data_IF_289676785002
#
_entry.id   IF_289676785002
#
_cell.length_a   1.000
_cell.length_b   1.000
_cell.length_c   1.000
_cell.angle_alpha   90.00
_cell.angle_beta   90.00
_cell.angle_gamma   90.00
#
_symmetry.space_group_name_H-M   'P 1'
#
loop_
_entity.id
_entity.type
_entity.pdbx_description
1 polymer ?
#
# COMPACT_ATOMS: atom_id res chain seq x y z
N UNK A 1 6.55 3.75 -6.14
CA UNK A 1 5.67 4.46 -7.08
C UNK A 1 5.05 3.11 -7.03
N UNK A 2 3.86 3.34 -6.41
CA UNK A 2 2.74 1.83 -6.73
C UNK A 2 1.92 2.74 -8.29
N UNK A 3 1.64 1.89 -9.70
CA UNK A 3 0.85 2.57 -10.16
C UNK A 3 0.85 0.99 -11.46
N UNK A 4 -0.48 0.52 -11.59
CA UNK A 4 -0.80 -0.35 -12.65
C UNK A 4 -0.41 -0.17 -13.83
N UNK A 5 -0.36 0.67 -14.30
CA UNK A 5 -0.13 1.42 -15.76
C UNK A 5 1.26 1.95 -16.01
N UNK A 6 2.05 1.60 -15.09
CA UNK A 6 3.54 2.11 -15.24
C UNK A 6 3.90 1.13 -16.77
N UNK A 7 4.87 1.93 -17.12
CA UNK A 7 5.77 1.81 -18.37
C UNK A 7 7.48 1.85 -17.98
N UNK A 8 8.30 1.14 -18.42
CA UNK A 8 9.41 1.84 -18.48
C UNK A 8 10.20 3.23 -18.63
N UNK A 9 10.81 3.81 -17.72
CA UNK A 9 10.70 5.68 -18.31
C UNK A 9 9.75 5.95 -17.40
N UNK A 10 8.71 5.90 -16.97
CA UNK A 10 7.30 6.59 -16.48
C UNK A 10 7.45 7.43 -15.40
N UNK A 11 8.36 6.46 -14.19
CA UNK A 11 8.86 7.23 -13.27
C UNK A 11 10.46 6.63 -12.68
N UNK A 12 11.39 7.54 -13.74
CA UNK A 12 12.71 7.44 -13.36
C UNK A 12 12.59 7.78 -11.90
N UNK A 13 13.89 7.18 -11.28
CA UNK A 13 14.13 7.12 -9.96
C UNK A 13 13.36 6.82 -8.93
N UNK A 14 12.44 5.69 -9.16
CA UNK A 14 11.62 5.30 -8.17
C UNK A 14 11.55 3.91 -8.32
N UNK A 15 11.56 2.97 -7.15
CA UNK A 15 11.07 1.57 -6.88
C UNK A 15 9.59 1.59 -7.86
N UNK A 16 9.18 0.87 -8.60
CA UNK A 16 7.85 0.71 -9.21
C UNK A 16 7.19 -0.46 -9.01
N UNK A 17 6.36 -0.32 -8.66
CA UNK A 17 5.59 -1.99 -8.48
C UNK A 17 3.74 -1.50 -9.08
N UNK A 18 3.62 -2.87 -10.17
CA UNK A 18 2.24 -3.13 -10.62
C UNK A 18 2.10 -3.17 -11.98
N UNK A 19 3.21 -3.06 -12.55
CA UNK A 19 3.70 -2.62 -13.92
C UNK A 19 3.02 -3.74 -14.50
N UNK A 20 1.93 -3.42 -15.61
CA UNK A 20 1.59 -4.32 -16.64
C UNK A 20 0.16 -4.77 -15.75
N UNK A 21 -0.40 -4.13 -14.65
CA UNK A 21 -1.86 -4.30 -14.32
C UNK A 21 -1.56 -5.42 -13.25
N UNK A 22 -0.51 -5.52 -12.65
CA UNK A 22 0.10 -7.26 -11.44
C UNK A 22 -0.50 -5.98 -10.37
N UNK A 23 -1.88 -6.57 -10.21
CA UNK A 23 -2.32 -6.34 -9.14
C UNK A 23 -2.29 -7.10 -7.41
N UNK A 24 -1.92 -8.53 -7.97
CA UNK A 24 -0.95 -8.87 -6.71
C UNK A 24 -0.29 -8.72 -6.15
N UNK A 25 0.99 -7.74 -7.24
CA UNK A 25 2.14 -7.29 -6.50
C UNK A 25 1.71 -5.71 -6.04
N UNK A 26 0.92 -5.55 -6.23
CA UNK A 26 0.35 -4.08 -5.71
C UNK A 26 -0.05 -4.86 -4.20
N UNK A 27 -0.83 -5.43 -4.03
CA UNK A 27 -1.20 -6.12 -2.95
C UNK A 27 -0.29 -6.59 -1.81
N UNK A 28 0.63 -6.75 -2.32
CA UNK A 28 2.25 -6.75 -1.14
C UNK A 28 2.42 -6.04 -0.71
N UNK A 29 2.52 -5.06 -1.69
CA UNK A 29 3.37 -4.02 -1.80
C UNK A 29 2.68 -2.74 -0.64
N UNK A 30 0.76 -2.98 -0.58
CA UNK A 30 0.39 -2.06 0.36
C UNK A 30 0.37 -2.80 2.01
N UNK A 31 0.23 -4.18 2.16
CA UNK A 31 0.43 -5.33 2.84
C UNK A 31 1.89 -4.93 3.13
N UNK A 32 3.08 -4.79 3.01
CA UNK A 32 4.35 -4.55 2.92
C UNK A 32 4.69 -3.51 3.52
N UNK A 33 3.63 -1.84 3.33
CA UNK A 33 4.06 -0.67 3.96
C UNK A 33 3.21 -0.71 5.16
N UNK A 34 2.07 -1.44 5.37
CA UNK A 34 1.44 -1.20 6.91
C UNK A 34 2.04 -1.85 7.76
N UNK A 35 2.85 -3.71 7.11
CA UNK A 35 3.57 -4.01 8.58
C UNK A 35 4.99 -3.24 8.46
N UNK A 36 5.21 -2.69 7.60
CA UNK A 36 6.79 -1.47 7.95
C UNK A 36 6.09 -0.30 8.59
N UNK A 37 5.06 -0.02 8.86
CA UNK A 37 4.36 0.96 9.69
C UNK A 37 4.44 0.62 10.90
N UNK A 38 3.85 -0.58 11.14
CA UNK A 38 3.57 -1.36 12.52
C UNK A 38 5.24 -1.78 13.07
N UNK A 39 6.26 -2.07 12.20
CA UNK A 39 6.98 -2.26 12.52
C UNK A 39 7.44 -1.10 13.63
N UNK A 40 7.83 0.20 12.65
CA UNK A 40 8.54 1.52 12.86
C UNK A 40 7.72 1.96 14.65
N UNK A 41 6.04 1.64 14.54
CA UNK A 41 5.47 2.14 15.49
C UNK A 41 6.00 1.10 16.90
N UNK A 42 6.29 -0.15 16.71
CA UNK A 42 7.34 -0.73 17.56
C UNK A 42 8.31 -0.46 17.98
N UNK A 43 9.11 0.18 17.41
CA UNK A 43 10.34 0.29 18.48
C UNK A 43 10.25 2.02 18.46
N UNK A 44 9.43 2.88 18.08
CA UNK A 44 9.20 4.40 18.82
C UNK A 44 8.44 3.83 20.10
N UNK A 45 7.47 2.56 20.12
CA UNK A 45 6.79 2.12 21.04
C UNK A 45 8.28 1.79 22.42
N UNK A 46 9.06 0.99 21.82
CA UNK A 46 10.13 0.25 23.18
C UNK A 46 11.39 1.25 22.88
N UNK A 47 11.31 2.75 22.58
CA UNK A 47 11.86 3.52 23.09
C UNK A 47 13.41 3.47 22.14
N UNK A 48 13.69 2.54 21.07
CA UNK A 48 14.53 2.64 20.81
C UNK A 48 14.69 3.41 19.14
N UNK A 49 14.14 4.02 18.80
CA UNK A 49 13.97 4.97 17.59
C UNK A 49 13.22 6.23 17.95
N UNK A 50 13.57 7.42 18.30
CA UNK A 50 12.67 8.65 18.59
C UNK A 50 11.77 8.37 17.28
N UNK A 51 10.29 9.23 17.75
CA UNK A 51 9.21 9.37 16.67
C UNK A 51 9.92 10.20 15.62
N UNK A 52 9.45 10.17 14.62
CA UNK A 52 10.06 10.39 12.83
C UNK A 52 11.53 10.60 12.43
N UNK A 53 12.57 9.95 13.97
CA UNK A 53 13.98 9.62 13.30
C UNK A 53 14.17 7.89 12.54
N UNK A 54 13.12 7.70 11.95
CA UNK A 54 13.24 6.56 10.62
C UNK A 54 13.41 7.12 9.60
N UNK A 55 14.29 6.97 8.31
CA UNK A 55 14.45 7.13 6.68
C UNK A 55 12.91 7.48 6.66
N UNK A 56 12.70 8.41 5.95
CA UNK A 56 11.34 9.12 4.92
C UNK A 56 11.11 8.50 3.89
N UNK A 57 9.84 7.84 4.12
CA UNK A 57 9.16 6.94 3.01
C UNK A 57 8.65 7.95 2.11
N UNK A 58 8.87 8.04 0.86
CA UNK A 58 7.70 8.55 -0.14
C UNK A 58 6.76 7.72 -1.14
N UNK A 59 5.72 7.48 -1.01
CA UNK A 59 4.53 6.71 -1.44
C UNK A 59 3.83 7.63 -2.58
N UNK A 60 3.62 7.18 -3.40
CA UNK A 60 3.07 7.74 -4.47
C UNK A 60 2.70 6.47 -5.29
N UNK A 61 1.37 6.47 -5.57
CA UNK A 61 0.08 5.84 -5.69
C UNK A 61 -0.86 6.48 -7.03
N UNK A 62 -0.61 5.68 -8.24
CA UNK A 62 -1.24 5.96 -9.45
C UNK A 62 -2.65 5.52 -9.40
N UNK A 63 -2.99 6.00 -10.12
CA UNK A 63 -4.71 5.34 -11.02
C UNK A 63 -5.52 4.27 -9.06
N UNK A 64 -5.84 4.93 -8.49
CA UNK A 64 -6.39 4.67 -6.79
C UNK A 64 -7.45 3.66 -7.48
N UNK A 65 -8.11 4.90 -8.00
CA UNK A 65 -9.67 4.07 -8.10
C UNK A 65 -9.52 2.16 -8.56
N UNK A 66 -8.54 2.01 -9.98
CA UNK A 66 -8.30 0.58 -10.36
C UNK A 66 -7.69 -0.30 -9.53
N UNK A 67 -6.99 0.66 -8.64
CA UNK A 67 -6.24 -0.18 -7.29
C UNK A 67 -7.62 -0.89 -6.10
N UNK A 68 -8.21 -0.12 -6.16
CA UNK A 68 -9.46 -0.30 -5.14
C UNK A 68 -10.49 -1.69 -5.53
N UNK A 69 -10.68 -1.27 -6.64
CA UNK A 69 -11.54 -2.79 -7.75
C UNK A 69 -10.78 -3.68 -7.90
N UNK A 70 -9.54 -4.16 -7.70
CA UNK A 70 -9.21 -5.23 -7.81
C UNK A 70 -7.82 -5.46 -7.00
N UNK A 71 -7.74 -4.69 -5.98
CA UNK A 71 -6.92 -4.83 -4.99
C UNK A 71 -7.95 -5.37 -3.90
N UNK A 72 -8.26 -6.97 -3.28
CA UNK A 72 -8.15 -6.80 -2.25
C UNK A 72 -7.76 -6.71 -0.57
N UNK A 73 -8.51 -6.08 0.15
CA UNK A 73 -7.94 -5.20 1.49
C UNK A 73 -7.03 -3.75 0.98
N UNK A 74 -7.15 -3.03 -0.12
CA UNK A 74 -7.06 -2.29 -0.26
C UNK A 74 -7.27 -0.81 0.05
N UNK A 75 -8.54 -1.05 0.50
CA UNK A 75 -9.42 0.34 1.30
C UNK A 75 -8.77 0.51 2.62
N UNK A 76 -8.93 -1.09 3.22
CA UNK A 76 -7.96 -1.10 4.84
C UNK A 76 -6.81 -0.36 4.57
N UNK A 77 -5.45 -0.64 3.66
CA UNK A 77 -4.27 -0.40 3.80
C UNK A 77 -4.24 1.36 3.53
N UNK A 78 -5.00 1.68 2.18
CA UNK A 78 -4.99 2.94 2.62
C UNK A 78 -5.32 4.17 3.70
N UNK A 79 -6.34 3.35 4.30
CA UNK A 79 -7.11 3.90 5.77
C UNK A 79 -5.74 4.59 6.79
N UNK A 80 -5.45 3.04 6.60
CA UNK A 80 -4.30 3.10 7.74
C UNK A 80 -3.08 4.00 7.08
N UNK A 81 -2.59 3.85 6.25
CA UNK A 81 -1.57 4.47 5.35
C UNK A 81 -1.89 6.37 5.60
N UNK A 82 -3.23 6.87 5.66
CA UNK A 82 -3.85 7.94 5.30
C UNK A 82 -4.04 8.59 7.00
N UNK A 83 -4.12 7.55 7.46
CA UNK A 83 -4.75 7.64 8.76
C UNK A 83 -2.83 8.11 9.82
N UNK A 84 -2.52 7.08 9.54
CA UNK A 84 -1.18 6.71 10.87
C UNK A 84 0.23 6.87 10.13
N UNK A 85 0.17 7.26 9.00
CA UNK A 85 1.41 7.39 8.35
C UNK A 85 2.82 8.33 8.88
N UNK A 86 2.06 9.88 9.55
CA UNK A 86 3.03 10.73 10.03
C UNK A 86 4.19 10.23 11.30
N UNK A 87 4.02 9.27 12.06
CA UNK A 87 4.90 8.76 12.87
C UNK A 87 5.60 8.43 12.58
N UNK A 88 5.34 7.07 11.80
CA UNK A 88 6.19 6.21 11.23
C UNK A 88 6.92 6.99 10.05
N UNK A 89 7.06 7.97 9.35
CA UNK A 89 7.76 8.76 8.50
C UNK A 89 7.39 8.58 7.51
N UNK A 90 6.59 8.67 6.90
CA UNK A 90 6.06 8.26 5.77
C UNK A 90 5.03 9.31 5.08
N UNK A 91 4.90 9.62 4.17
CA UNK A 91 4.65 11.17 2.87
C UNK A 91 3.80 9.92 1.85
N UNK A 92 2.10 9.94 2.06
CA UNK A 92 1.76 9.04 1.12
C UNK A 92 0.86 10.40 0.84
N UNK A 93 0.95 10.09 -1.11
CA UNK A 93 0.60 10.55 -2.18
C UNK A 93 -0.43 9.93 -2.99
N UNK A 94 -1.61 9.92 -3.31
CA UNK A 94 -2.82 9.34 -3.80
C UNK A 94 -3.68 9.90 -4.98
N UNK A 95 -3.25 9.96 -6.31
CA UNK A 95 -4.18 10.33 -7.53
C UNK A 95 -4.99 9.45 -7.72
N UNK A 96 -6.08 9.88 -7.80
CA UNK A 96 -7.63 9.18 -8.13
C UNK A 96 -8.69 10.37 -9.58
N UNK A 97 -9.50 9.44 -9.84
CA UNK A 97 -10.09 9.97 -10.79
C UNK A 97 -11.40 10.86 -10.42
N UNK A 98 -11.77 10.77 -8.62
CA UNK A 98 -13.09 10.36 -8.22
C UNK A 98 -12.59 11.06 -6.66
N UNK A 99 -13.36 11.62 -6.21
CA UNK A 99 -13.29 12.27 -4.90
C UNK A 99 -14.47 11.34 -3.80
N UNK A 100 -14.98 10.86 -4.46
CA UNK A 100 -16.63 10.43 -3.67
C UNK A 100 -15.84 9.03 -2.70
N UNK A 101 -16.40 8.54 -2.11
CA UNK A 101 -15.87 7.85 -0.74
C UNK A 101 -15.56 6.45 -1.62
N UNK A 102 -16.59 5.58 -2.16
CA UNK A 102 -16.29 4.12 -2.92
C UNK A 102 -15.69 4.02 -3.68
N UNK A 103 -14.97 4.98 -4.50
CA UNK A 103 -13.78 4.74 -5.36
C UNK A 103 -12.66 5.52 -4.59
N UNK A 104 -12.56 6.14 -3.70
CA UNK A 104 -11.55 6.24 -2.85
C UNK A 104 -11.32 5.47 -1.44
N UNK A 105 -11.73 3.97 -1.43
CA UNK A 105 -12.00 2.70 -0.55
C UNK A 105 -12.56 3.40 0.59
N UNK A 106 -13.00 4.65 1.24
CA UNK A 106 -13.62 5.05 2.52
C UNK A 106 -15.04 5.02 2.41
N UNK A 107 -15.70 4.02 2.07
CA UNK A 107 -16.86 3.63 1.88
C UNK A 107 -17.16 3.67 3.77
N UNK A 108 -18.41 4.50 4.72
CA UNK A 108 -18.55 3.92 6.03
C UNK A 108 -17.61 5.23 6.89
N UNK A 109 -16.53 5.80 6.46
CA UNK A 109 -15.76 6.59 6.69
C UNK A 109 -14.97 7.78 5.93
N UNK A 110 -16.18 8.77 5.29
CA UNK A 110 -15.35 9.39 4.20
C UNK A 110 -15.03 10.76 4.89
N UNK A 111 -15.42 10.75 6.72
CA UNK A 111 -14.98 11.89 7.27
C UNK A 111 -13.33 12.05 7.42
N UNK A 112 -12.67 10.94 7.26
CA UNK A 112 -11.34 10.44 7.12
C UNK A 112 -10.90 12.08 5.85
N UNK A 113 -11.70 11.48 5.10
CA UNK A 113 -11.08 13.19 3.91
C UNK A 113 -10.81 14.42 4.29
N UNK A 114 -11.45 14.75 5.29
CA UNK A 114 -11.11 16.33 6.06
C UNK A 114 -9.64 16.00 6.19
N UNK A 115 -9.42 15.36 6.96
CA UNK A 115 -8.12 15.18 7.80
C UNK A 115 -6.90 15.45 6.61
N UNK A 116 -7.24 15.42 4.74
CA UNK A 116 -6.21 15.48 3.75
C UNK A 116 -6.20 16.51 3.17
N UNK A 117 -5.14 16.93 2.46
CA UNK A 117 -4.46 17.86 2.00
C UNK A 117 -5.32 17.41 0.35
N UNK A 118 -6.07 17.91 -0.18
CA UNK A 118 -6.30 17.56 -1.38
C UNK A 118 -6.18 18.87 -2.89
N UNK A 119 -5.60 18.16 -3.20
CA UNK A 119 -5.17 18.88 -5.00
C UNK A 119 -5.45 18.57 -6.22
N UNK A 120 -6.62 19.13 -6.47
CA UNK A 120 -8.04 19.38 -7.79
C UNK A 120 -6.88 19.52 -9.18
N UNK A 121 -7.14 18.99 -9.69
CA UNK A 121 -6.27 18.93 -11.71
C UNK A 121 -7.64 18.84 -12.45
N UNK A 122 -6.95 20.06 -13.17
CA UNK A 122 -8.07 20.45 -14.11
C UNK A 122 -7.65 21.03 -15.28
N UNK A 123 -7.97 20.80 -16.61
CA UNK A 123 -7.84 21.57 -17.87
C UNK A 123 -9.10 22.36 -18.11
N UNK A 124 -8.99 23.51 -18.77
CA UNK A 124 -10.06 24.65 -19.24
C UNK A 124 -9.34 25.46 -20.18
N UNK A 125 -9.84 25.75 -21.15
CA UNK A 125 -9.59 26.06 -22.28
C UNK A 125 -8.41 26.08 -23.22
N UNK A 126 -7.40 24.67 -22.65
CA UNK A 126 -6.01 24.02 -22.95
C UNK A 126 -5.08 24.27 -21.89
N UNK A 127 -5.63 24.99 -21.00
CA UNK A 127 -4.46 25.38 -19.56
C UNK A 127 -4.78 25.01 -18.84
N UNK A 128 -4.06 24.33 -18.33
CA UNK A 128 -4.21 23.23 -16.38
C UNK A 128 -4.06 24.64 -14.92
N UNK A 129 -5.14 24.10 -14.39
CA UNK A 129 -4.70 24.90 -13.09
C UNK A 129 -4.98 23.47 -12.22
N UNK A 130 -4.65 24.43 -10.63
CA UNK A 130 -4.68 22.90 -9.65
C UNK A 130 -5.37 24.11 -9.05
N UNK A 131 -6.48 23.52 -7.72
CA UNK A 131 -6.32 23.82 -6.55
C UNK A 131 -6.03 22.90 -5.12
N UNK A 132 -5.93 23.74 -3.96
CA UNK A 132 -5.53 22.58 -2.78
C UNK A 132 -6.57 23.12 -2.05
N UNK A 133 -7.26 22.23 -0.89
CA UNK A 133 -7.76 22.30 -0.21
C UNK A 133 -7.35 21.87 1.04
N UNK A 134 -7.37 22.20 2.13
CA UNK A 134 -6.58 21.88 3.68
C UNK A 134 -8.08 21.60 4.84
N UNK A 135 -9.10 22.00 4.36
CA UNK A 135 -10.09 21.82 5.01
C UNK A 135 -10.86 23.25 5.57
N UNK A 136 -10.67 24.27 4.86
CA UNK A 136 -10.62 25.44 5.07
C UNK A 136 -11.40 26.20 3.68
N UNK A 137 -11.60 25.29 2.44
CA UNK A 137 -11.99 25.41 1.11
C UNK A 137 -10.93 26.01 0.35
N UNK A 138 -11.71 25.63 -0.81
CA UNK A 138 -10.50 25.38 -2.32
C UNK A 138 -9.80 26.76 -2.22
N UNK A 139 -7.65 27.19 -2.75
CA UNK A 139 -7.23 28.29 -3.06
C UNK A 139 -6.45 27.54 -4.24
N UNK A 140 -6.93 28.42 -5.37
CA UNK A 140 -6.04 28.45 -6.27
C UNK A 140 -4.14 28.49 -5.75
N UNK A 141 -3.88 27.20 -6.80
CA UNK A 141 -2.24 26.64 -6.78
C UNK A 141 -1.45 26.90 -7.68
N UNK A 142 -0.10 27.25 -7.90
CA UNK A 142 0.32 27.58 -9.43
C UNK A 142 0.82 25.88 -9.54
N UNK A 143 0.80 25.15 -10.69
CA UNK A 143 1.45 23.90 -11.11
C UNK A 143 2.96 23.92 -11.29
N UNK A 144 3.68 23.24 -10.79
CA UNK A 144 4.75 22.96 -11.20
C UNK A 144 4.94 23.20 -12.94
N UNK A 145 5.44 23.89 -13.20
CA UNK A 145 5.94 24.61 -14.51
C UNK A 145 6.34 23.51 -15.40
N UNK A 146 6.75 23.64 -16.68
CA UNK A 146 7.50 22.38 -17.71
C UNK A 146 8.57 22.42 -16.48
N UNK A 147 8.82 20.52 -16.24
CA UNK A 147 10.06 20.44 -15.47
C UNK A 147 11.27 20.41 -16.72
N UNK A 148 11.87 20.99 -16.28
CA UNK A 148 12.99 20.90 -17.53
C UNK A 148 13.30 19.47 -16.96
N UNK A 149 13.83 18.46 -18.47
CA UNK A 149 13.96 17.38 -17.63
C UNK A 149 15.37 17.01 -16.86
N UNK A 150 15.06 17.00 -15.33
CA UNK A 150 16.31 17.15 -14.71
C UNK A 150 16.75 15.53 -14.68
N UNK A 151 18.13 15.26 -13.95
CA UNK A 151 18.64 14.32 -14.11
C UNK A 151 18.00 13.70 -12.92
N UNK A 152 17.51 12.30 -12.77
CA UNK A 152 16.82 11.73 -11.80
C UNK A 152 17.56 12.03 -10.72
N UNK A 153 16.69 12.56 -9.66
CA UNK A 153 17.09 12.96 -8.63
C UNK A 153 18.23 11.69 -7.83
N UNK A 154 19.36 11.84 -6.94
CA UNK A 154 20.23 11.08 -6.43
C UNK A 154 19.31 10.65 -5.44
N UNK A 155 19.15 9.23 -5.60
CA UNK A 155 18.43 8.89 -4.14
C UNK A 155 19.44 7.90 -3.21
N UNK A 156 19.53 8.86 -1.79
CA UNK A 156 20.74 8.85 -0.94
C UNK A 156 20.67 7.22 -0.50
N UNK A 157 19.28 6.65 -0.43
CA UNK A 157 19.71 5.96 0.47
C UNK A 157 18.24 4.70 0.02
N UNK A 158 18.05 3.80 -0.72
CA UNK A 158 16.84 2.44 -0.76
C UNK A 158 16.58 2.12 0.54
N UNK A 159 16.08 2.78 1.34
CA UNK A 159 15.20 1.65 2.44
C UNK A 159 14.68 0.55 1.41
N UNK A 160 14.65 -0.49 1.20
CA UNK A 160 14.41 -1.93 0.36
C UNK A 160 13.48 -2.18 1.56
N UNK A 161 11.96 -2.32 0.76
CA UNK A 161 10.68 -2.57 1.67
C UNK A 161 10.47 -4.28 1.31
N UNK A 162 10.56 -5.02 1.90
CA UNK A 162 10.38 -6.38 1.72
C UNK A 162 8.79 -6.02 1.27
N UNK A 163 8.50 -6.90 0.02
CA UNK A 163 7.13 -7.15 -0.61
C UNK A 163 6.68 -8.50 -0.16
N UNK A 164 7.77 -9.72 0.48
CA UNK A 164 7.46 -10.81 0.51
C UNK A 164 6.45 -11.17 2.05
N UNK A 165 5.64 -11.51 1.95
CA UNK A 165 4.72 -11.45 3.55
C UNK A 165 5.76 -12.30 4.63
N UNK A 166 5.70 -11.66 5.76
CA UNK A 166 6.46 -12.16 6.93
C UNK A 166 5.48 -13.42 7.54
N UNK A 167 5.70 -14.59 7.58
CA UNK A 167 5.37 -16.19 7.76
C UNK A 167 4.66 -15.68 9.35
N UNK A 168 3.85 -15.59 9.50
CA UNK A 168 3.88 -15.96 11.22
C UNK A 168 4.53 -17.75 11.32
N UNK A 169 4.53 -17.83 12.81
CA UNK A 169 4.66 -19.65 12.96
C UNK A 169 3.89 -20.29 12.58
N UNK A 170 2.56 -19.94 12.40
CA UNK A 170 1.36 -21.01 12.27
C UNK A 170 1.63 -21.10 10.54
N UNK A 171 1.96 -20.10 9.69
CA UNK A 171 1.94 -20.15 8.24
C UNK A 171 2.91 -21.04 7.54
N UNK A 172 4.26 -20.81 8.66
CA UNK A 172 5.23 -20.90 8.01
C UNK A 172 5.30 -23.22 8.41
N UNK A 173 4.67 -23.04 9.52
CA UNK A 173 4.71 -24.74 9.78
C UNK A 173 3.51 -25.32 8.84
N UNK A 174 2.48 -24.32 8.47
CA UNK A 174 1.49 -24.97 7.31
C UNK A 174 2.17 -25.01 5.99
N UNK A 175 3.05 -24.07 5.56
CA UNK A 175 3.93 -24.24 4.44
C UNK A 175 4.89 -25.67 4.45
N UNK A 176 5.98 -25.45 5.50
CA UNK A 176 6.47 -27.05 5.50
C UNK A 176 5.95 -27.96 4.96
N UNK A 177 4.33 -28.29 6.51
CA UNK A 177 3.97 -29.61 6.03
C UNK A 177 3.47 -30.58 4.63
N UNK A 178 3.20 -28.74 3.67
CA UNK A 178 2.96 -28.89 2.71
C UNK A 178 3.27 -29.52 1.78
N UNK A 179 4.51 -28.84 1.62
CA UNK A 179 5.75 -28.99 1.18
C UNK A 179 6.69 -30.89 1.20
N UNK A 180 6.35 -31.06 2.46
CA UNK A 180 6.60 -32.69 3.31
C UNK A 180 5.06 -33.52 2.75
N UNK A 181 4.29 -32.77 1.45
CA UNK A 181 3.69 -33.64 0.94
C UNK A 181 2.05 -34.39 1.73
N UNK A 182 2.20 -33.42 2.81
CA UNK A 182 0.89 -33.87 3.97
C UNK A 182 -0.42 -33.33 3.00
N UNK A 183 -1.48 -34.12 3.04
CA UNK A 183 -2.86 -33.49 2.79
C UNK A 183 -3.38 -32.28 3.91
N UNK A 184 -4.43 -31.45 3.29
CA UNK A 184 -4.62 -30.46 3.98
C UNK A 184 -5.39 -30.48 5.40
N UNK A 185 -5.99 -31.61 5.01
CA UNK A 185 -6.54 -32.31 6.48
C UNK A 185 -5.65 -32.98 7.33
N UNK A 186 -4.56 -33.55 7.59
CA UNK A 186 -3.16 -33.85 8.36
C UNK A 186 -2.50 -32.48 8.99
N UNK A 187 -2.39 -31.30 8.01
CA UNK A 187 -2.04 -30.12 8.03
C UNK A 187 -2.68 -29.31 9.29
N UNK A 188 -4.30 -29.92 8.75
CA UNK A 188 -5.29 -28.83 9.98
C UNK A 188 -4.82 -29.42 11.30
N UNK A 189 -4.90 -30.85 11.31
CA UNK A 189 -4.73 -31.60 12.26
C UNK A 189 -3.88 -31.27 13.53
N UNK A 190 -2.53 -31.02 12.29
CA UNK A 190 -1.06 -31.11 13.18
C UNK A 190 -1.25 -29.48 13.80
N UNK A 191 -1.42 -28.46 12.73
CA UNK A 191 -1.37 -26.71 13.11
C UNK A 191 -2.48 -26.67 14.33
N UNK A 192 -3.53 -26.98 14.02
CA UNK A 192 -5.01 -26.22 15.16
C UNK A 192 -4.94 -27.75 16.08
N UNK A 193 -4.89 -28.28 15.81
CA UNK A 193 -4.57 -29.70 17.50
C UNK A 193 -6.38 -30.33 16.95
N UNK A 194 -7.08 -30.07 15.61
CA UNK A 194 -8.37 -30.21 15.45
C UNK A 194 -8.74 -30.29 13.91
N UNK A 195 -9.48 -31.54 13.11
CA UNK A 195 -9.66 -31.25 12.05
C UNK A 195 -11.51 -30.54 11.94
N UNK A 196 -11.46 -29.90 10.68
CA UNK A 196 -12.75 -29.23 10.48
C UNK A 196 -12.94 -28.67 9.27
N UNK A 197 -13.96 -28.57 8.84
CA UNK A 197 -14.15 -27.55 7.63
C UNK A 197 -13.46 -26.06 7.91
N UNK A 198 -13.66 -25.73 8.74
CA UNK A 198 -13.11 -24.12 9.25
C UNK A 198 -11.16 -23.73 9.19
N UNK A 199 -10.67 -24.84 10.11
CA UNK A 199 -9.48 -25.40 9.54
C UNK A 199 -9.13 -25.64 8.54
N UNK A 200 -9.83 -26.20 7.73
CA UNK A 200 -8.92 -26.99 6.51
C UNK A 200 -9.05 -25.83 5.72
N UNK A 201 -10.43 -24.76 5.80
CA UNK A 201 -10.61 -23.94 4.92
C UNK A 201 -9.07 -22.56 5.28
N UNK A 202 -8.89 -22.24 6.18
CA UNK A 202 -7.30 -21.45 6.84
C UNK A 202 -6.21 -22.05 6.43
N UNK A 203 -6.29 -23.35 6.23
CA UNK A 203 -4.93 -24.10 5.33
C UNK A 203 -4.68 -23.94 3.97
N UNK A 204 -5.89 -23.84 3.28
CA UNK A 204 -6.19 -23.50 1.71
C UNK A 204 -6.13 -21.75 1.64
N UNK A 205 -6.37 -21.03 2.86
CA UNK A 205 -6.30 -19.79 2.68
C UNK A 205 -4.58 -19.01 2.53
N UNK A 206 -4.26 -19.62 3.85
CA UNK A 206 -3.14 -19.51 3.84
C UNK A 206 -2.32 -20.22 2.53
N UNK A 207 -2.12 -21.42 1.79
CA UNK A 207 -1.38 -21.81 0.82
C UNK A 207 -1.52 -21.23 -0.60
N UNK A 208 -2.90 -20.45 -0.86
CA UNK A 208 -3.51 -19.89 -1.64
C UNK A 208 -2.45 -18.37 -1.79
N UNK A 209 -2.46 -18.19 -0.47
CA UNK A 209 -1.51 -16.83 -0.19
C UNK A 209 -0.26 -16.54 -0.59
N UNK A 210 0.42 -17.45 -1.01
CA UNK A 210 1.66 -18.01 -1.15
C UNK A 210 1.94 -18.75 -2.27
N UNK A 211 0.90 -18.58 -3.47
CA UNK A 211 0.98 -19.27 -4.77
C UNK A 211 1.26 -20.78 -4.70
N UNK A 212 1.29 -21.89 -3.69
CA UNK A 212 1.53 -23.18 -3.86
C UNK A 212 -0.12 -23.71 -4.30
N UNK A 213 -1.36 -23.54 -4.07
CA UNK A 213 -2.47 -24.10 -5.14
C UNK A 213 -3.10 -22.97 -5.56
#
# INVERSE_FOLDING_TARGET
MIDPHAYPQKWPGCVVVGTGRNYPEIGKALDALVRLMTKRYEEIGKGIVAEQAHSRITILIDEWRAIVYNVKDASEAIKALLTESRKAAFSVFVATHSDRAKPLGLEGEYDLKDGFAIVRLAIANGQRYATLDMGNGEVPVLLPGTYPTQHPPVIEAEEVINLEPELTPEEARILELHEQGENISAIAAAVFGSKGGNQNQRVREVLSKYNQV
#
